data_IF_211307479569
#
_entry.id   IF_211307479569
#
_cell.length_a   1.000
_cell.length_b   1.000
_cell.length_c   1.000
_cell.angle_alpha   90.00
_cell.angle_beta   90.00
_cell.angle_gamma   90.00
#
_symmetry.space_group_name_H-M   'P 1'
#
loop_
_entity.id
_entity.type
_entity.pdbx_description
1 polymer ?
#
# COMPACT_ATOMS: atom_id res chain seq x y z
N UNK A 1 27.15 32.10 39.71
CA UNK A 1 26.99 30.58 40.28
C UNK A 1 25.85 30.13 40.22
N UNK A 2 25.37 29.47 39.44
CA UNK A 2 23.97 29.03 39.40
C UNK A 2 22.71 29.06 38.65
N UNK A 3 22.78 28.95 37.24
CA UNK A 3 21.25 28.79 36.84
C UNK A 3 21.15 27.85 35.42
N UNK A 4 21.80 26.34 35.38
CA UNK A 4 22.66 26.02 34.42
C UNK A 4 21.65 24.36 34.30
N UNK A 5 20.57 24.85 35.58
CA UNK A 5 19.86 22.71 35.45
C UNK A 5 18.83 22.73 34.15
N UNK A 6 18.38 23.94 34.05
CA UNK A 6 17.19 23.58 33.33
C UNK A 6 16.86 23.42 31.74
N UNK A 7 18.30 23.95 31.16
CA UNK A 7 18.10 23.64 29.94
C UNK A 7 18.22 22.77 29.61
N UNK A 8 19.48 21.54 30.05
CA UNK A 8 19.60 20.42 29.98
C UNK A 8 18.49 19.16 30.36
N UNK A 9 17.07 20.14 31.07
CA UNK A 9 16.28 18.40 31.14
C UNK A 9 15.25 18.84 30.02
N UNK A 10 15.08 19.99 29.74
CA UNK A 10 14.43 20.16 28.29
C UNK A 10 14.98 19.53 27.11
N UNK A 11 16.32 19.19 27.13
CA UNK A 11 16.93 18.66 25.97
C UNK A 11 16.73 17.33 25.72
N UNK A 12 16.77 16.97 26.98
CA UNK A 12 16.75 15.35 27.47
C UNK A 12 15.29 14.54 27.13
N UNK A 13 14.12 15.37 27.60
CA UNK A 13 12.74 15.16 27.31
C UNK A 13 12.79 15.40 25.88
N UNK A 14 13.13 16.62 24.99
CA UNK A 14 12.78 16.66 23.30
C UNK A 14 13.42 15.37 23.02
N UNK A 15 14.60 14.53 23.53
CA UNK A 15 15.21 13.22 22.74
C UNK A 15 15.10 12.02 22.92
N UNK A 16 14.13 12.08 24.33
CA UNK A 16 13.19 10.88 24.95
C UNK A 16 11.90 10.57 24.05
N UNK A 17 11.31 12.08 23.98
CA UNK A 17 10.10 12.20 22.78
C UNK A 17 10.72 11.36 21.36
N UNK A 18 11.52 11.87 20.57
CA UNK A 18 11.74 11.81 19.29
C UNK A 18 12.25 10.21 19.13
N UNK A 19 13.08 9.60 20.38
CA UNK A 19 13.75 8.23 20.42
C UNK A 19 12.40 7.17 20.57
N UNK A 20 11.00 8.03 20.80
CA UNK A 20 9.70 7.22 20.76
C UNK A 20 9.58 6.87 19.51
N UNK A 21 9.83 7.61 18.36
CA UNK A 21 9.32 7.01 17.04
C UNK A 21 9.70 5.81 16.03
N UNK A 22 11.29 5.26 16.90
CA UNK A 22 11.60 4.01 16.89
C UNK A 22 11.10 3.67 17.86
N UNK A 23 9.92 3.11 18.07
CA UNK A 23 9.38 2.00 18.62
C UNK A 23 9.15 0.67 17.39
N UNK A 24 9.98 -0.22 17.75
CA UNK A 24 10.53 -1.54 16.83
C UNK A 24 9.06 -1.98 15.96
N UNK A 25 9.43 -1.82 14.83
CA UNK A 25 8.72 -2.18 14.13
C UNK A 25 7.43 -3.43 14.46
N UNK A 26 8.33 -4.41 15.32
CA UNK A 26 8.04 -5.39 16.35
C UNK A 26 6.64 -4.95 17.28
N UNK A 27 7.29 -3.87 17.97
CA UNK A 27 6.27 -3.85 19.07
C UNK A 27 4.94 -2.94 18.38
N UNK A 28 4.88 -1.83 16.91
CA UNK A 28 3.91 -1.82 16.48
C UNK A 28 2.82 -2.66 16.24
N UNK A 29 3.80 -3.91 15.21
CA UNK A 29 3.28 -4.95 14.96
C UNK A 29 2.87 -6.08 15.96
N UNK A 30 3.26 -5.74 17.17
CA UNK A 30 2.14 -6.26 18.50
C UNK A 30 1.06 -5.68 18.69
N UNK A 31 0.60 -4.65 17.93
CA UNK A 31 -0.52 -3.93 18.93
C UNK A 31 -1.10 -4.04 17.84
N UNK A 32 -1.24 -3.61 16.56
CA UNK A 32 -2.08 -3.83 15.18
C UNK A 32 -2.04 -5.05 14.50
N UNK A 33 -1.47 -6.57 15.39
CA UNK A 33 -1.60 -7.79 14.48
C UNK A 33 -2.87 -7.54 13.67
N UNK A 34 -3.81 -7.67 14.17
CA UNK A 34 -5.24 -8.02 13.07
C UNK A 34 -5.20 -7.61 11.59
N UNK A 35 -4.99 -6.27 11.60
CA UNK A 35 -5.04 -5.28 10.35
C UNK A 35 -3.84 -6.50 9.55
N UNK A 36 -2.15 -6.26 10.30
CA UNK A 36 -1.40 -6.82 9.74
C UNK A 36 -1.35 -8.17 9.19
N UNK A 37 -1.94 -8.82 9.70
CA UNK A 37 -2.04 -10.28 9.76
C UNK A 37 -3.04 -10.68 8.77
N UNK A 38 -3.94 -9.86 8.20
CA UNK A 38 -5.30 -9.45 7.39
C UNK A 38 -4.31 -8.96 6.07
N UNK A 39 -3.76 -7.93 6.19
CA UNK A 39 -2.91 -7.18 5.32
C UNK A 39 -1.83 -8.48 4.46
N UNK A 40 -1.17 -9.11 5.47
CA UNK A 40 0.18 -10.28 4.73
C UNK A 40 -0.93 -11.21 4.20
N UNK A 41 -1.57 -11.74 5.36
CA UNK A 41 -2.96 -12.88 4.09
C UNK A 41 -3.41 -12.43 3.03
N UNK A 42 -3.40 -11.06 2.51
CA UNK A 42 -3.70 -10.60 0.98
C UNK A 42 -3.09 -10.90 -0.03
N UNK A 43 -1.47 -11.23 0.59
CA UNK A 43 -0.15 -11.10 -0.42
C UNK A 43 -0.61 -12.72 -0.88
N UNK A 44 -0.80 -13.74 -0.05
CA UNK A 44 -1.05 -15.37 -0.40
C UNK A 44 -1.61 -15.84 -2.10
N UNK A 45 -2.54 -14.90 -2.42
CA UNK A 45 -3.32 -15.22 -3.64
C UNK A 45 -1.88 -14.44 -4.80
N UNK A 46 -1.58 -13.15 -4.47
CA UNK A 46 -0.90 -13.02 -5.46
C UNK A 46 0.47 -13.76 -5.70
N UNK A 47 0.99 -14.38 -4.59
CA UNK A 47 2.22 -15.38 -4.68
C UNK A 47 2.08 -16.48 -4.95
N UNK A 48 1.01 -17.18 -4.50
CA UNK A 48 -0.13 -18.49 -5.39
C UNK A 48 0.19 -18.66 -6.66
N UNK A 49 -0.73 -17.53 -7.02
CA UNK A 49 -1.34 -17.41 -8.46
C UNK A 49 0.33 -16.92 -9.65
N UNK A 50 1.08 -16.11 -8.89
CA UNK A 50 2.14 -15.69 -9.80
C UNK A 50 3.61 -17.07 -9.91
N UNK A 51 3.45 -17.94 -8.56
CA UNK A 51 3.65 -18.89 -9.08
C UNK A 51 3.78 -19.82 -9.96
N UNK A 52 2.39 -20.44 -9.67
CA UNK A 52 0.98 -21.14 -10.76
C UNK A 52 1.65 -20.46 -12.46
N UNK A 53 1.39 -19.16 -12.85
CA UNK A 53 1.59 -19.04 -13.85
C UNK A 53 3.11 -19.32 -14.40
N UNK A 54 4.15 -18.88 -13.71
CA UNK A 54 5.91 -19.06 -14.03
C UNK A 54 5.30 -20.93 -14.24
N UNK A 55 5.15 -21.75 -13.35
CA UNK A 55 5.25 -23.53 -13.41
C UNK A 55 4.09 -24.29 -13.95
N UNK A 56 3.12 -23.61 -14.13
CA UNK A 56 2.08 -24.69 -14.28
C UNK A 56 1.41 -24.04 -15.47
N UNK A 57 1.59 -24.43 -16.31
CA UNK A 57 1.75 -24.48 -18.36
C UNK A 57 -0.02 -24.74 -18.89
N UNK A 58 -0.67 -25.72 -17.59
CA UNK A 58 -2.45 -26.64 -17.81
C UNK A 58 -3.20 -25.16 -16.99
N UNK A 59 -3.69 -24.51 -17.75
CA UNK A 59 -4.21 -23.42 -17.66
C UNK A 59 -3.46 -21.87 -17.27
N UNK A 60 -2.48 -21.76 -17.94
CA UNK A 60 -1.97 -20.42 -17.79
C UNK A 60 -2.69 -19.06 -17.99
N UNK A 61 -3.29 -19.05 -18.67
CA UNK A 61 -4.94 -17.69 -18.85
C UNK A 61 -5.34 -17.91 -17.44
N UNK A 62 -5.96 -18.67 -17.06
CA UNK A 62 -7.00 -18.43 -15.95
C UNK A 62 -6.10 -18.38 -14.87
N UNK A 63 -5.17 -18.80 -14.37
CA UNK A 63 -3.81 -18.07 -13.15
C UNK A 63 -3.56 -16.51 -13.65
N UNK A 64 -3.56 -15.97 -14.89
CA UNK A 64 -2.91 -14.39 -15.12
C UNK A 64 -4.30 -13.55 -14.50
N UNK A 65 -5.50 -14.37 -15.50
CA UNK A 65 -6.72 -13.46 -15.01
C UNK A 65 -7.55 -13.47 -13.87
N UNK A 66 -6.82 -14.54 -13.38
CA UNK A 66 -7.23 -14.55 -11.83
C UNK A 66 -6.40 -13.40 -10.74
N UNK A 67 -5.31 -13.30 -11.39
CA UNK A 67 -4.15 -12.62 -10.62
C UNK A 67 -4.65 -11.06 -10.91
N UNK A 68 -5.01 -10.74 -12.25
CA UNK A 68 -5.18 -9.43 -12.80
C UNK A 68 -6.35 -8.74 -11.75
N UNK A 69 -7.77 -9.89 -11.74
CA UNK A 69 -8.82 -9.82 -11.23
C UNK A 69 -8.34 -9.19 -10.01
N UNK A 70 -7.83 -10.24 -8.70
CA UNK A 70 -7.33 -10.03 -7.80
C UNK A 70 -6.76 -8.24 -7.46
N UNK A 71 -5.92 -8.49 -8.15
CA UNK A 71 -5.15 -7.22 -8.43
C UNK A 71 -5.60 -6.00 -8.12
N UNK A 72 -6.66 -5.61 -8.58
CA UNK A 72 -8.36 -5.21 -9.30
C UNK A 72 -8.70 -4.38 -8.48
N UNK A 73 -9.32 -5.86 -7.59
CA UNK A 73 -9.82 -5.65 -6.00
C UNK A 73 -8.74 -5.27 -4.92
N UNK A 74 -8.07 -5.05 -5.19
CA UNK A 74 -6.90 -4.81 -3.80
C UNK A 74 -6.41 -3.48 -4.38
N UNK A 75 -6.64 -2.49 -5.46
CA UNK A 75 -6.56 -1.12 -5.55
C UNK A 75 -7.04 -0.81 -5.56
N UNK A 76 -8.96 -1.16 -5.83
CA UNK A 76 -10.29 -0.74 -5.40
C UNK A 76 -10.39 -0.75 -3.73
N UNK A 77 -10.19 -2.05 -2.74
CA UNK A 77 -9.81 -1.50 -1.68
C UNK A 77 -8.83 -0.40 -1.08
N UNK A 78 -8.04 -0.02 -2.10
CA UNK A 78 -6.51 1.11 -1.09
C UNK A 78 -7.54 2.28 -1.64
N UNK A 79 -8.06 2.19 -2.72
CA UNK A 79 -9.43 3.70 -2.73
C UNK A 79 -10.19 3.75 -1.73
N UNK A 80 -10.76 2.70 -1.22
CA UNK A 80 -11.74 2.57 -0.40
C UNK A 80 -11.30 3.12 1.04
N UNK A 81 -9.73 3.08 1.17
CA UNK A 81 -9.16 3.39 2.87
C UNK A 81 -9.62 5.21 3.08
N UNK A 82 -9.20 5.22 1.82
CA UNK A 82 -8.62 7.07 1.19
C UNK A 82 -10.09 7.37 1.97
N UNK A 83 -11.24 7.27 1.42
CA UNK A 83 -12.88 7.64 1.98
C UNK A 83 -12.78 7.34 3.45
N UNK A 84 -12.54 6.02 4.15
CA UNK A 84 -12.78 6.13 5.28
C UNK A 84 -12.01 6.75 6.46
N UNK A 85 -10.33 7.23 5.41
CA UNK A 85 -9.53 8.64 6.11
C UNK A 85 -10.40 9.74 6.58
N UNK A 86 -11.09 10.26 4.96
CA UNK A 86 -12.11 11.57 4.69
C UNK A 86 -12.97 11.86 5.85
N UNK A 87 -14.01 10.43 6.34
CA UNK A 87 -14.97 11.02 7.29
C UNK A 87 -14.60 11.07 8.40
N UNK A 88 -13.40 10.73 8.85
CA UNK A 88 -12.54 10.87 10.42
C UNK A 88 -11.76 12.28 10.28
N UNK A 89 -11.74 13.09 9.08
CA UNK A 89 -10.54 14.17 8.76
C UNK A 89 -11.46 15.23 9.18
N UNK A 90 -10.99 16.39 10.17
CA UNK A 90 -11.66 17.62 10.52
C UNK A 90 -12.03 18.39 9.96
N UNK A 91 -13.08 18.79 9.77
CA UNK A 91 -13.70 19.54 8.40
C UNK A 91 -12.69 20.53 7.82
N UNK A 92 -11.85 20.07 7.12
CA UNK A 92 -11.26 20.81 5.67
C UNK A 92 -11.50 20.84 4.23
N UNK A 93 -12.16 21.77 4.15
CA UNK A 93 -13.17 21.43 2.52
C UNK A 93 -12.35 21.02 1.43
N UNK A 94 -11.15 21.93 1.36
CA UNK A 94 -10.03 21.17 0.23
C UNK A 94 -9.37 20.05 -0.35
N UNK A 95 -9.39 20.02 1.67
CA UNK A 95 -8.69 18.84 1.65
C UNK A 95 -9.58 17.43 1.59
N UNK A 96 -10.44 17.19 1.99
CA UNK A 96 -11.36 16.50 2.54
C UNK A 96 -12.11 16.08 0.80
N UNK A 97 -11.90 17.06 0.02
CA UNK A 97 -12.35 16.73 -1.50
C UNK A 97 -11.33 16.00 -2.00
N UNK A 98 -9.98 16.73 -2.30
CA UNK A 98 -9.13 15.47 -2.82
C UNK A 98 -9.05 13.90 -1.93
N UNK A 99 -9.35 13.83 -0.99
CA UNK A 99 -9.03 12.19 -0.60
C UNK A 99 -10.47 11.64 -1.10
N UNK A 100 -11.74 12.02 -1.28
CA UNK A 100 -12.87 11.86 -1.71
C UNK A 100 -12.58 12.02 -3.44
N UNK A 101 -12.21 12.79 -4.49
CA UNK A 101 -11.61 12.65 -5.47
C UNK A 101 -10.55 10.91 -5.66
N UNK A 102 -9.62 11.01 -4.70
CA UNK A 102 -8.52 10.02 -4.72
C UNK A 102 -9.43 8.70 -4.45
N UNK A 103 -10.20 8.21 -3.35
CA UNK A 103 -11.26 7.51 -3.32
C UNK A 103 -11.23 6.34 -4.38
N UNK A 104 -11.64 7.08 -5.75
CA UNK A 104 -12.59 6.57 -6.84
C UNK A 104 -11.83 6.37 -7.75
N UNK A 105 -10.07 7.47 -7.72
CA UNK A 105 -9.71 7.36 -9.09
C UNK A 105 -8.50 5.74 -9.28
N UNK A 106 -8.12 5.10 -8.24
CA UNK A 106 -8.02 3.56 -8.18
C UNK A 106 -8.42 2.87 -8.64
N UNK A 107 -10.10 2.90 -8.68
CA UNK A 107 -10.85 1.59 -8.97
C UNK A 107 -11.01 2.45 -10.02
N UNK A 108 -11.38 3.34 -10.77
CA UNK A 108 -11.22 3.44 -12.29
C UNK A 108 -10.24 2.84 -12.80
N UNK A 109 -9.04 3.64 -12.51
CA UNK A 109 -7.98 3.19 -13.09
C UNK A 109 -7.82 1.33 -13.51
N UNK A 110 -7.90 0.73 -11.92
CA UNK A 110 -7.86 -0.33 -12.52
C UNK A 110 -8.73 -1.40 -13.15
N UNK A 111 -10.02 -0.68 -13.38
CA UNK A 111 -11.41 -1.19 -14.05
C UNK A 111 -10.64 -0.35 -15.93
N UNK A 112 -10.34 0.74 -16.04
CA UNK A 112 -9.65 0.90 -17.15
C UNK A 112 -8.38 -0.16 -17.80
N UNK A 113 -7.31 -0.12 -17.07
CA UNK A 113 -6.28 -1.37 -17.22
C UNK A 113 -6.71 -2.40 -17.40
N UNK A 114 -7.90 -3.04 -16.82
CA UNK A 114 -8.86 -4.15 -17.39
C UNK A 114 -9.55 -4.81 -18.47
N UNK A 115 -9.23 -3.06 -19.43
CA UNK A 115 -10.08 -3.47 -20.18
C UNK A 115 -9.08 -3.19 -21.71
N UNK A 116 -7.46 -2.80 -21.23
CA UNK A 116 -6.89 -3.01 -22.01
C UNK A 116 -6.36 -4.73 -23.09
N UNK A 117 -6.27 -4.70 -24.56
CA UNK A 117 -6.24 -5.86 -24.91
C UNK A 117 -5.06 -6.69 -25.32
N UNK A 118 -3.75 -6.32 -24.50
CA UNK A 118 -2.96 -7.18 -24.35
C UNK A 118 -2.80 -7.43 -22.96
N UNK A 119 -2.21 -8.44 -22.62
CA UNK A 119 -1.95 -8.85 -21.14
C UNK A 119 -1.28 -8.77 -20.50
N UNK A 120 -0.09 -8.76 -21.27
CA UNK A 120 1.49 -7.53 -20.41
C UNK A 120 1.26 -6.35 -20.65
N UNK A 121 0.38 -5.36 -20.94
CA UNK A 121 -0.28 -3.99 -20.65
C UNK A 121 -0.81 -3.79 -19.28
N UNK A 122 -2.01 -5.00 -19.40
CA UNK A 122 -2.45 -5.20 -18.48
C UNK A 122 -2.16 -5.82 -17.05
N UNK A 123 -1.02 -6.41 -16.97
CA UNK A 123 0.01 -6.73 -15.95
C UNK A 123 0.87 -5.75 -15.44
N UNK A 124 1.43 -4.86 -16.36
CA UNK A 124 2.09 -3.58 -16.31
C UNK A 124 1.68 -2.42 -15.67
N UNK A 125 0.40 -2.26 -16.38
CA UNK A 125 -0.62 -0.91 -16.17
C UNK A 125 -0.97 -0.96 -14.32
N UNK A 126 -1.33 -2.63 -14.00
CA UNK A 126 -1.78 -2.35 -12.77
C UNK A 126 -0.68 -2.39 -12.14
N UNK A 127 0.42 -3.12 -11.94
CA UNK A 127 1.72 -2.88 -10.82
C UNK A 127 2.14 -1.35 -11.06
N UNK A 128 2.00 -0.25 -12.40
CA UNK A 128 2.04 0.59 -12.14
C UNK A 128 1.24 1.83 -11.59
N UNK A 129 -0.28 0.92 -11.40
CA UNK A 129 -1.12 1.66 -10.29
C UNK A 129 -1.04 1.37 -9.38
N UNK A 130 -0.63 0.14 -8.70
CA UNK A 130 -0.33 -0.44 -6.89
C UNK A 130 1.10 0.71 -6.77
N UNK A 131 2.08 1.09 -7.83
CA UNK A 131 3.15 2.09 -6.95
C UNK A 131 2.69 3.30 -7.31
N UNK A 132 1.48 4.22 -8.29
CA UNK A 132 0.79 5.34 -8.16
C UNK A 132 0.35 5.50 -6.62
N UNK A 133 -0.58 4.17 -6.45
CA UNK A 133 -1.31 4.13 -5.56
C UNK A 133 -0.22 4.72 -3.95
N UNK A 134 1.04 3.44 -4.07
CA UNK A 134 1.45 3.74 -2.58
C UNK A 134 2.52 5.10 -2.67
N UNK A 135 3.08 6.01 -4.14
CA UNK A 135 3.49 7.28 -4.25
C UNK A 135 2.26 8.35 -3.90
N UNK A 136 1.08 8.17 -3.70
CA UNK A 136 0.24 9.00 -2.96
C UNK A 136 0.00 8.91 -1.70
N UNK A 137 0.16 7.38 -0.99
CA UNK A 137 0.29 7.54 0.67
C UNK A 137 1.20 7.84 1.15
N UNK A 138 2.50 7.59 0.27
CA UNK A 138 4.05 8.58 0.38
C UNK A 138 3.45 9.82 0.45
N UNK A 139 2.92 10.61 0.13
CA UNK A 139 2.77 12.15 -0.07
C UNK A 139 1.89 12.75 1.41
N UNK A 140 1.01 11.62 1.46
CA UNK A 140 -0.33 11.31 2.47
C UNK A 140 1.00 11.58 4.11
N UNK A 141 1.08 10.05 3.90
CA UNK A 141 2.42 10.13 4.72
C UNK A 141 3.29 11.51 5.80
N UNK A 142 4.47 11.91 4.21
CA UNK A 142 4.59 13.03 4.55
C UNK A 142 4.44 14.12 5.22
N UNK A 143 2.19 14.59 4.57
CA UNK A 143 1.54 15.16 4.81
C UNK A 143 1.09 15.09 6.77
N UNK A 144 1.84 13.93 7.42
CA UNK A 144 0.99 13.36 8.75
C UNK A 144 0.12 13.00 8.44
N UNK A 145 -0.98 12.36 7.35
CA UNK A 145 -2.17 11.65 7.33
C UNK A 145 -2.50 10.72 7.71
N UNK A 146 -1.11 9.81 7.34
CA UNK A 146 -1.46 8.55 7.92
C UNK A 146 -0.31 8.07 8.80
N UNK A 147 -0.59 6.61 10.01
CA UNK A 147 1.01 6.58 10.38
C UNK A 147 1.67 5.68 9.46
N UNK A 148 2.95 5.83 10.10
CA UNK A 148 4.06 5.54 8.87
C UNK A 148 4.29 3.95 8.93
N UNK A 149 3.68 3.14 9.93
CA UNK A 149 3.67 2.02 9.93
C UNK A 149 2.76 1.60 9.09
N UNK A 150 1.32 2.18 8.82
CA UNK A 150 0.71 1.24 7.51
C UNK A 150 1.13 2.17 6.54
N UNK A 151 1.82 3.23 6.23
CA UNK A 151 2.58 3.23 4.70
C UNK A 151 4.04 2.55 4.76
N UNK A 152 4.80 1.68 5.78
CA UNK A 152 5.61 0.72 5.68
C UNK A 152 5.33 -0.52 4.97
N UNK A 153 3.60 -1.27 5.73
CA UNK A 153 3.25 -2.08 5.49
C UNK A 153 2.48 -1.96 3.97
N UNK A 154 1.97 -0.92 3.49
CA UNK A 154 1.86 -0.41 2.31
C UNK A 154 2.55 -0.47 1.12
N UNK A 155 4.00 0.13 1.14
CA UNK A 155 5.32 -0.26 0.27
C UNK A 155 5.77 -1.87 0.49
N UNK A 156 5.88 -2.56 1.14
CA UNK A 156 5.99 -4.01 1.27
C UNK A 156 4.77 -4.72 0.44
N UNK A 157 3.65 -4.79 0.75
CA UNK A 157 2.48 -5.15 -0.51
C UNK A 157 2.16 -4.85 -1.54
N UNK A 158 2.85 -3.42 -1.75
CA UNK A 158 3.15 -3.02 -3.69
C UNK A 158 4.18 -3.49 -3.97
N UNK A 159 5.26 -3.94 -3.25
CA UNK A 159 6.42 -4.45 -3.54
C UNK A 159 6.16 -5.72 -4.22
N UNK A 160 5.81 -6.68 -3.52
CA UNK A 160 5.53 -7.93 -3.73
C UNK A 160 4.57 -8.41 -4.62
N UNK A 161 3.48 -7.50 -4.63
CA UNK A 161 2.32 -7.69 -5.25
C UNK A 161 3.39 -7.26 -6.93
N UNK A 162 3.61 -6.64 -6.64
CA UNK A 162 4.54 -5.31 -8.11
C UNK A 162 5.57 -6.82 -8.87
N UNK A 163 5.70 -7.47 -7.73
CA UNK A 163 7.09 -8.25 -8.38
C UNK A 163 6.38 -9.63 -8.83
N UNK A 164 5.17 -10.10 -8.25
CA UNK A 164 4.11 -11.41 -8.47
C UNK A 164 3.53 -10.79 -9.86
N UNK A 165 3.29 -9.56 -10.27
CA UNK A 165 2.55 -9.11 -11.70
C UNK A 165 3.89 -9.20 -12.48
N UNK A 166 4.88 -8.60 -12.54
CA UNK A 166 5.79 -8.75 -13.17
C UNK A 166 6.33 -10.43 -13.92
N UNK A 167 6.48 -10.73 -12.67
CA UNK A 167 6.78 -12.28 -12.96
C UNK A 167 5.52 -13.15 -13.86
N UNK A 168 4.59 -12.77 -13.02
CA UNK A 168 3.30 -13.15 -14.56
C UNK A 168 3.18 -12.58 -15.55
N UNK A 169 3.92 -11.32 -16.26
CA UNK A 169 4.16 -10.74 -17.33
C UNK A 169 5.60 -11.82 -18.06
N UNK A 170 6.49 -12.01 -17.35
CA UNK A 170 7.36 -11.99 -18.27
C UNK A 170 7.07 -14.12 -18.40
N UNK A 171 6.07 -14.65 -17.56
CA UNK A 171 5.63 -15.70 -18.29
C UNK A 171 4.70 -15.75 -19.52
N UNK A 172 4.26 -14.74 -20.02
CA UNK A 172 3.28 -14.26 -20.98
C UNK A 172 3.60 -13.80 -21.99
N UNK A 173 5.37 -13.39 -22.07
CA UNK A 173 6.17 -13.32 -23.01
C UNK A 173 7.23 -14.33 -23.73
N UNK A 174 7.48 -15.62 -22.92
CA UNK A 174 7.93 -16.54 -23.29
C UNK A 174 7.39 -17.84 -23.76
#
# INVERSE_FOLDING_TARGET
MGDRPAIRRRWRAGCADRSSEAMSMRAMLRRYRVPAALALAGLVPFIALSWLSVHASSRHDVYVHALLNYAACIVSFVGAVHWGIALRAPESPPRQRMLYGWSVIPALMAWAVLMLPDIGARLAGMAIGLVGCAAVDGVLWRKALIPGWYFALRCLLTSVAGLSLLAAAASTNG
#
